data_IF_568185085541
#
_entry.id   IF_568185085541
#
_cell.length_a   1.000
_cell.length_b   1.000
_cell.length_c   1.000
_cell.angle_alpha   90.00
_cell.angle_beta   90.00
_cell.angle_gamma   90.00
#
_symmetry.space_group_name_H-M   'P 1'
#
loop_
_entity.id
_entity.type
_entity.pdbx_description
1 polymer ?
#
# COMPACT_ATOMS: atom_id res chain seq x y z
N UNK A 1 -40.18 76.11 19.37
CA UNK A 1 -41.31 75.22 20.37
C UNK A 1 -42.00 74.02 19.59
N UNK A 2 -42.46 73.49 19.89
CA UNK A 2 -41.73 72.54 21.58
C UNK A 2 -41.73 71.20 20.87
N UNK A 3 -41.55 70.52 22.48
CA UNK A 3 -42.13 68.95 22.52
C UNK A 3 -41.75 67.61 22.17
N UNK A 4 -41.01 67.07 22.58
CA UNK A 4 -41.01 65.87 23.86
C UNK A 4 -42.10 64.90 23.28
N UNK A 5 -41.08 63.56 23.55
CA UNK A 5 -40.64 62.87 24.22
C UNK A 5 -40.20 60.99 23.75
N UNK A 6 -38.86 60.74 23.97
CA UNK A 6 -39.49 59.52 25.42
C UNK A 6 -38.23 58.66 25.28
N UNK A 7 -37.30 58.79 26.84
CA UNK A 7 -36.70 58.04 27.23
C UNK A 7 -37.25 56.54 27.47
N UNK A 8 -36.46 55.63 26.59
CA UNK A 8 -36.39 54.41 27.47
C UNK A 8 -35.14 53.48 26.89
N UNK A 9 -34.04 53.49 28.22
CA UNK A 9 -33.15 52.43 28.27
C UNK A 9 -33.62 51.26 28.27
N UNK A 10 -33.04 50.26 27.49
CA UNK A 10 -32.75 49.15 27.52
C UNK A 10 -31.27 48.64 27.90
N UNK A 11 -31.18 47.75 28.69
CA UNK A 11 -30.04 47.61 29.07
C UNK A 11 -29.15 46.27 28.36
N UNK A 12 -28.39 46.58 27.93
CA UNK A 12 -27.54 45.50 27.53
C UNK A 12 -27.30 44.36 28.36
N UNK A 13 -27.94 43.02 28.60
CA UNK A 13 -27.25 41.89 29.17
C UNK A 13 -26.41 40.85 28.00
N UNK A 14 -24.99 40.80 28.51
CA UNK A 14 -24.38 39.97 27.46
C UNK A 14 -24.84 38.80 28.35
N UNK A 15 -25.35 37.99 27.51
CA UNK A 15 -25.62 36.53 27.74
C UNK A 15 -24.35 35.72 27.14
N UNK A 16 -23.35 35.33 28.04
CA UNK A 16 -21.91 34.24 27.48
C UNK A 16 -22.50 33.21 27.33
N UNK A 17 -22.69 32.73 26.57
CA UNK A 17 -23.33 31.08 26.16
C UNK A 17 -22.23 30.36 26.22
N UNK A 18 -21.62 29.40 27.10
CA UNK A 18 -20.65 28.61 27.55
C UNK A 18 -21.09 27.55 27.01
N UNK A 19 -20.11 27.38 25.73
CA UNK A 19 -19.88 25.74 24.41
C UNK A 19 -19.14 25.16 25.49
N UNK A 20 -20.06 24.05 26.62
CA UNK A 20 -19.59 22.97 26.57
C UNK A 20 -19.06 22.25 25.72
N UNK A 21 -17.55 22.00 25.10
CA UNK A 21 -17.19 21.00 25.23
C UNK A 21 -17.13 19.82 25.62
N UNK A 22 -17.59 18.43 24.89
CA UNK A 22 -18.39 17.13 25.28
C UNK A 22 -16.46 16.66 25.53
N UNK A 23 -16.43 16.36 26.82
CA UNK A 23 -14.86 15.37 27.27
C UNK A 23 -14.70 14.40 26.17
N UNK A 24 -13.34 14.71 25.20
CA UNK A 24 -12.61 13.75 24.53
C UNK A 24 -12.58 12.78 25.07
N UNK A 25 -12.72 11.45 25.25
CA UNK A 25 -12.74 9.98 25.47
C UNK A 25 -11.41 9.83 25.20
N UNK A 26 -10.59 10.12 25.85
CA UNK A 26 -9.27 9.65 25.90
C UNK A 26 -9.47 7.86 25.83
N UNK A 27 -9.58 7.42 24.18
CA UNK A 27 -9.57 5.70 24.52
C UNK A 27 -8.04 5.05 25.18
N UNK A 28 -7.97 4.87 26.42
CA UNK A 28 -7.29 4.09 26.98
C UNK A 28 -7.06 2.72 26.16
N UNK A 29 -5.56 2.81 25.62
CA UNK A 29 -5.18 2.08 25.34
C UNK A 29 -4.23 0.88 26.01
N UNK A 30 -4.43 1.21 27.27
CA UNK A 30 -3.50 0.22 28.15
C UNK A 30 -3.67 -1.23 28.44
N UNK A 31 -5.51 -1.95 27.94
CA UNK A 31 -5.89 -2.59 27.79
C UNK A 31 -5.98 -3.97 26.98
N UNK A 32 -5.03 -3.71 25.76
CA UNK A 32 -4.72 -4.90 25.08
C UNK A 32 -3.25 -5.44 24.72
N UNK A 33 -2.46 -6.20 25.34
CA UNK A 33 -1.51 -6.86 25.73
C UNK A 33 -1.95 -7.55 23.92
N UNK A 34 -1.86 -7.04 22.92
CA UNK A 34 -1.92 -7.78 21.33
C UNK A 34 -0.24 -7.81 20.81
N UNK A 35 0.40 -8.46 21.83
CA UNK A 35 1.60 -8.18 21.22
C UNK A 35 1.69 -9.68 20.48
N UNK A 36 2.00 -9.97 19.40
CA UNK A 36 2.65 -11.46 18.25
C UNK A 36 3.94 -11.57 18.85
N UNK A 37 4.13 -12.50 18.83
CA UNK A 37 5.82 -12.77 18.98
C UNK A 37 6.81 -12.40 17.75
N UNK A 38 7.61 -12.24 18.11
CA UNK A 38 8.41 -12.66 16.93
C UNK A 38 8.52 -14.25 16.74
N UNK A 39 8.46 -14.41 15.26
CA UNK A 39 8.48 -15.71 14.91
C UNK A 39 9.60 -16.50 14.50
N UNK A 40 9.52 -17.62 15.71
CA UNK A 40 11.29 -18.13 15.54
C UNK A 40 10.82 -18.99 14.32
N UNK A 41 10.19 -19.61 13.48
CA UNK A 41 10.29 -20.08 12.64
C UNK A 41 10.54 -19.20 11.12
N UNK A 42 10.50 -18.19 11.19
CA UNK A 42 11.21 -17.63 10.19
C UNK A 42 12.35 -17.14 10.10
N UNK A 43 13.37 -17.28 8.80
CA UNK A 43 15.02 -17.14 8.57
C UNK A 43 15.15 -15.98 8.20
N UNK A 44 14.29 -15.02 7.16
CA UNK A 44 15.04 -14.28 6.24
C UNK A 44 13.50 -13.54 5.64
N UNK A 45 13.61 -12.58 4.61
CA UNK A 45 12.62 -12.07 3.63
C UNK A 45 12.94 -12.32 2.15
N UNK A 46 11.75 -12.46 1.56
CA UNK A 46 11.93 -12.11 0.28
C UNK A 46 11.39 -11.23 -0.34
N UNK A 47 12.15 -10.62 -0.92
CA UNK A 47 11.56 -9.36 -1.57
C UNK A 47 11.49 -9.20 -3.02
N UNK A 48 10.66 -8.74 -3.67
CA UNK A 48 10.04 -8.51 -5.18
C UNK A 48 10.05 -6.92 -5.68
N UNK A 49 10.55 -6.87 -6.65
CA UNK A 49 11.14 -5.50 -7.31
C UNK A 49 10.93 -5.11 -7.89
N UNK A 50 10.57 -4.03 -8.80
CA UNK A 50 11.29 -3.74 -10.49
C UNK A 50 12.53 -2.92 -10.49
N UNK A 51 12.94 -2.20 -11.59
CA UNK A 51 14.30 -1.07 -11.52
C UNK A 51 13.74 -0.41 -12.40
N UNK A 52 13.74 1.06 -12.18
CA UNK A 52 12.88 1.83 -13.30
C UNK A 52 13.63 1.76 -14.58
N UNK A 53 14.66 1.91 -14.90
CA UNK A 53 14.99 1.19 -16.46
C UNK A 53 14.47 0.00 -17.07
N UNK A 54 14.31 -1.14 -15.85
CA UNK A 54 14.08 -2.52 -17.03
C UNK A 54 12.92 -3.42 -15.93
N UNK A 55 11.75 -2.53 -16.46
CA UNK A 55 10.55 -2.88 -15.83
C UNK A 55 10.12 -4.31 -15.63
N UNK A 56 10.90 -5.38 -15.23
CA UNK A 56 10.49 -6.65 -14.54
C UNK A 56 10.59 -6.74 -13.24
N UNK A 57 10.19 -8.31 -12.52
CA UNK A 57 10.12 -8.53 -11.56
C UNK A 57 11.42 -9.45 -11.10
N UNK A 58 12.34 -8.48 -10.17
CA UNK A 58 13.63 -9.42 -9.93
C UNK A 58 13.44 -9.55 -7.85
N UNK A 59 13.63 -10.61 -7.57
CA UNK A 59 13.80 -11.23 -6.80
C UNK A 59 15.17 -11.04 -5.76
N UNK A 60 14.41 -10.73 -4.34
CA UNK A 60 15.78 -10.73 -3.72
C UNK A 60 15.69 -11.32 -2.21
N UNK A 61 17.00 -11.93 -2.14
CA UNK A 61 16.75 -12.19 -0.55
C UNK A 61 17.97 -12.00 0.76
N UNK A 62 16.93 -11.69 1.65
CA UNK A 62 17.88 -11.16 2.68
C UNK A 62 19.05 -12.30 3.34
N UNK A 63 20.17 -10.99 4.11
CA UNK A 63 20.95 -11.55 4.12
C UNK A 63 21.35 -12.34 5.80
N UNK A 64 20.58 -13.77 5.97
CA UNK A 64 20.06 -14.00 6.88
C UNK A 64 18.84 -13.70 7.09
N UNK A 65 18.98 -13.35 9.01
CA UNK A 65 17.88 -12.93 8.99
C UNK A 65 17.40 -11.31 9.40
N UNK A 66 18.16 -10.74 8.13
CA UNK A 66 18.29 -9.18 8.67
C UNK A 66 17.45 -8.27 7.59
N UNK A 67 16.44 -7.83 8.75
CA UNK A 67 15.60 -6.54 7.84
C UNK A 67 15.77 -5.85 5.85
N UNK A 68 16.67 -5.42 6.51
CA UNK A 68 17.59 -4.48 6.18
C UNK A 68 18.73 -4.47 4.90
N UNK A 69 18.96 -6.07 5.10
CA UNK A 69 20.23 -6.40 4.01
C UNK A 69 19.84 -7.63 3.01
N UNK A 70 20.05 -6.94 1.77
CA UNK A 70 19.67 -8.06 0.73
C UNK A 70 20.45 -8.60 -0.05
N UNK A 71 20.50 -9.47 -0.86
CA UNK A 71 21.39 -10.12 -2.34
C UNK A 71 20.03 -10.44 -3.04
N UNK A 72 20.81 -10.08 -4.43
CA UNK A 72 19.71 -10.47 -5.29
C UNK A 72 20.16 -11.32 -5.88
N UNK A 73 18.98 -12.66 -6.15
CA UNK A 73 18.71 -13.62 -6.55
C UNK A 73 18.95 -13.45 -8.25
N UNK A 74 18.98 -15.02 -9.18
CA UNK A 74 18.71 -14.85 -10.35
C UNK A 74 20.65 -14.27 -10.76
N UNK A 75 21.79 -14.29 -10.31
CA UNK A 75 22.70 -13.09 -10.62
C UNK A 75 22.41 -12.06 -11.17
N UNK A 76 21.00 -11.06 -10.16
CA UNK A 76 20.89 -9.99 -10.76
C UNK A 76 19.46 -10.09 -11.40
N UNK A 77 19.95 -10.80 -12.48
CA UNK A 77 18.73 -11.05 -13.85
C UNK A 77 17.48 -11.42 -12.75
N UNK A 78 16.38 -10.47 -13.91
CA UNK A 78 15.14 -10.05 -13.71
C UNK A 78 14.83 -12.00 -13.24
N UNK A 79 13.69 -12.59 -12.73
CA UNK A 79 13.23 -13.62 -12.56
C UNK A 79 12.03 -13.90 -13.62
N UNK A 80 11.19 -12.89 -13.61
CA UNK A 80 9.98 -12.87 -14.34
C UNK A 80 10.02 -11.56 -15.12
N UNK A 81 10.28 -12.02 -16.74
CA UNK A 81 9.99 -10.69 -17.69
C UNK A 81 8.17 -10.94 -18.26
N UNK A 82 7.76 -10.15 -18.12
CA UNK A 82 6.45 -10.45 -18.89
C UNK A 82 5.99 -10.49 -20.58
N UNK A 83 5.03 -11.03 -21.06
CA UNK A 83 5.56 -11.27 -22.16
C UNK A 83 3.86 -10.66 -23.30
N UNK A 84 2.85 -10.25 -21.84
CA UNK A 84 1.86 -9.30 -22.52
C UNK A 84 2.13 -7.95 -22.15
N UNK A 85 0.60 -7.72 -22.63
CA UNK A 85 0.30 -5.87 -22.13
C UNK A 85 1.49 -4.94 -23.12
N UNK A 86 1.98 -4.08 -22.44
CA UNK A 86 3.10 -3.24 -22.03
C UNK A 86 4.70 -3.84 -22.27
N UNK A 87 4.35 -4.89 -22.07
CA UNK A 87 5.66 -5.92 -22.17
C UNK A 87 7.16 -5.17 -20.83
N UNK A 88 6.26 -4.83 -19.76
CA UNK A 88 6.81 -4.24 -18.61
C UNK A 88 6.00 -4.44 -17.60
N UNK A 89 6.20 -4.70 -16.19
CA UNK A 89 5.94 -4.86 -15.43
C UNK A 89 6.44 -3.75 -14.07
N UNK A 90 5.45 -2.65 -13.22
CA UNK A 90 5.86 -2.37 -11.96
C UNK A 90 5.45 -2.51 -10.79
N UNK A 91 5.46 -2.12 -9.78
CA UNK A 91 5.33 -2.27 -8.31
C UNK A 91 4.58 -3.87 -8.14
N UNK A 92 5.66 -5.04 -8.34
CA UNK A 92 5.21 -6.17 -8.17
C UNK A 92 5.13 -6.59 -6.52
N UNK A 93 4.18 -7.00 -6.62
CA UNK A 93 3.64 -7.22 -4.71
C UNK A 93 3.18 -8.52 -4.58
N UNK A 94 3.75 -9.19 -3.54
CA UNK A 94 3.93 -10.91 -3.28
C UNK A 94 2.25 -10.90 -2.35
N UNK A 95 1.34 -11.95 -3.10
CA UNK A 95 0.13 -12.31 -2.47
C UNK A 95 0.44 -13.15 -1.65
N UNK A 96 0.24 -13.85 -0.11
CA UNK A 96 0.03 -14.64 0.06
C UNK A 96 -1.03 -15.40 -0.10
N UNK A 97 -1.07 -16.79 0.14
CA UNK A 97 -2.44 -17.94 0.11
C UNK A 97 -3.37 -17.91 1.01
N UNK A 98 -4.59 -17.04 1.13
CA UNK A 98 -5.79 -17.65 2.06
C UNK A 98 -6.54 -18.60 2.52
N UNK A 99 -7.31 -18.68 2.92
CA UNK A 99 -8.24 -20.05 3.42
C UNK A 99 -7.52 -21.17 2.75
N UNK A 100 -7.58 -21.60 2.00
CA UNK A 100 -7.49 -23.41 1.79
C UNK A 100 -6.36 -23.54 1.25
N UNK A 101 -5.85 -22.11 0.29
CA UNK A 101 -4.35 -22.05 0.09
C UNK A 101 -3.37 -21.34 1.00
N UNK A 102 -3.50 -21.36 2.04
CA UNK A 102 -2.56 -20.84 3.12
C UNK A 102 -1.47 -21.60 3.05
N UNK A 103 0.04 -21.02 2.66
CA UNK A 103 0.90 -21.83 3.22
C UNK A 103 1.28 -22.61 2.22
N UNK A 104 0.39 -22.76 1.15
CA UNK A 104 0.15 -23.82 -0.11
C UNK A 104 0.64 -23.17 -1.60
N UNK A 105 0.33 -21.69 -1.58
CA UNK A 105 0.29 -20.64 -2.73
C UNK A 105 0.32 -19.36 -2.55
N UNK A 106 1.06 -18.40 -3.55
CA UNK A 106 1.67 -17.45 -3.83
C UNK A 106 1.21 -16.92 -4.84
N UNK A 107 0.65 -15.90 -5.04
CA UNK A 107 0.71 -14.91 -6.63
C UNK A 107 1.81 -13.88 -6.72
N UNK A 108 1.75 -12.92 -7.60
CA UNK A 108 2.64 -11.87 -7.75
C UNK A 108 1.38 -11.09 -8.39
N UNK A 109 1.46 -10.05 -8.47
CA UNK A 109 0.61 -9.05 -8.90
C UNK A 109 1.44 -7.58 -9.25
N UNK A 110 1.04 -7.27 -10.28
CA UNK A 110 1.80 -5.85 -10.66
C UNK A 110 1.11 -5.14 -11.64
N UNK A 111 1.54 -3.86 -11.68
CA UNK A 111 1.39 -2.75 -12.81
C UNK A 111 1.71 -3.19 -14.29
N UNK A 112 0.53 -3.30 -15.25
CA UNK A 112 1.08 -3.29 -16.44
C UNK A 112 1.98 -2.11 -17.60
N UNK A 113 2.89 -1.82 -17.18
CA UNK A 113 3.33 -0.34 -17.27
C UNK A 113 4.90 -0.65 -18.12
N UNK A 114 5.44 -0.70 -19.04
CA UNK A 114 6.40 -0.23 -19.50
C UNK A 114 6.80 1.12 -20.06
N UNK A 115 7.19 2.30 -19.27
CA UNK A 115 7.21 3.61 -19.23
C UNK A 115 8.05 3.98 -20.66
N UNK A 116 9.12 3.21 -20.89
CA UNK A 116 9.91 3.49 -22.35
C UNK A 116 8.89 3.22 -23.21
N UNK A 117 8.04 2.75 -23.79
CA UNK A 117 7.18 2.43 -24.59
C UNK A 117 5.97 3.79 -24.93
N UNK A 118 6.04 4.51 -23.63
CA UNK A 118 5.10 5.53 -23.55
C UNK A 118 5.30 6.72 -22.84
N UNK A 119 4.57 7.79 -22.71
CA UNK A 119 4.58 8.84 -21.65
C UNK A 119 3.83 8.79 -20.38
N UNK A 120 4.34 9.59 -19.59
CA UNK A 120 3.39 9.42 -18.14
C UNK A 120 2.28 10.57 -18.39
N UNK A 121 2.08 10.64 -19.37
CA UNK A 121 1.10 11.69 -19.49
C UNK A 121 0.10 10.31 -20.42
N UNK A 122 0.46 9.88 -20.86
CA UNK A 122 -0.32 8.88 -21.71
C UNK A 122 -0.54 7.53 -21.64
N UNK A 123 0.49 6.92 -20.05
CA UNK A 123 0.13 5.78 -19.19
C UNK A 123 -1.01 6.86 -18.28
N UNK A 124 -1.01 7.44 -17.89
CA UNK A 124 -2.19 7.77 -16.84
C UNK A 124 -3.26 8.12 -17.41
N UNK A 125 -3.57 8.55 -18.99
CA UNK A 125 -5.02 9.10 -19.35
C UNK A 125 -5.64 7.76 -20.41
N UNK A 126 -4.80 6.63 -20.91
CA UNK A 126 -4.70 5.86 -21.95
C UNK A 126 -3.72 4.72 -21.45
N UNK A 127 -3.82 4.37 -19.76
CA UNK A 127 -3.21 3.82 -19.78
C UNK A 127 -3.47 2.49 -19.45
N UNK A 128 -2.94 1.07 -19.33
CA UNK A 128 -3.71 -0.08 -19.30
C UNK A 128 -4.67 -0.26 -17.98
N UNK A 129 -5.73 -1.50 -18.32
CA UNK A 129 -6.53 -1.27 -17.24
C UNK A 129 -6.58 -2.62 -16.42
N UNK A 130 -5.61 -3.33 -16.66
CA UNK A 130 -5.22 -4.49 -16.28
C UNK A 130 -4.09 -4.43 -15.35
N UNK A 131 -4.25 -5.81 -14.37
CA UNK A 131 -3.22 -6.50 -13.41
C UNK A 131 -2.31 -7.44 -14.13
N UNK A 132 -1.11 -7.54 -14.20
CA UNK A 132 -0.25 -8.63 -13.65
C UNK A 132 -0.82 -9.67 -12.55
N UNK A 133 -0.96 -10.95 -13.00
CA UNK A 133 -0.89 -11.86 -12.42
C UNK A 133 -0.06 -13.26 -12.90
N UNK A 134 0.94 -13.67 -11.81
CA UNK A 134 1.49 -14.75 -11.83
C UNK A 134 1.29 -15.90 -10.29
N UNK A 135 1.48 -16.64 -10.54
CA UNK A 135 1.32 -18.05 -9.14
C UNK A 135 2.39 -18.76 -9.00
N UNK A 136 2.55 -19.39 -7.74
CA UNK A 136 3.55 -20.35 -7.48
C UNK A 136 2.80 -20.97 -6.10
N UNK A 137 3.17 -22.38 -6.05
CA UNK A 137 3.08 -23.43 -5.17
C UNK A 137 4.38 -23.66 -4.06
N UNK A 138 5.43 -23.05 -4.58
CA UNK A 138 6.76 -23.22 -3.67
C UNK A 138 7.42 -21.72 -3.59
N UNK A 139 6.54 -20.95 -3.61
CA UNK A 139 7.66 -19.13 -3.53
C UNK A 139 8.55 -19.19 -4.44
N UNK A 140 9.12 -20.34 -5.27
CA UNK A 140 10.68 -20.26 -5.80
C UNK A 140 10.29 -19.93 -7.43
N UNK A 141 9.37 -21.08 -7.84
CA UNK A 141 8.95 -21.51 -9.04
C UNK A 141 7.79 -20.68 -9.65
N UNK A 142 7.97 -19.60 -10.59
CA UNK A 142 6.57 -18.66 -10.94
C UNK A 142 5.91 -19.03 -12.37
N UNK A 143 4.70 -19.00 -12.71
CA UNK A 143 3.82 -19.36 -13.84
C UNK A 143 2.63 -18.90 -14.11
N UNK A 144 2.12 -19.43 -14.89
CA UNK A 144 0.43 -19.01 -15.47
C UNK A 144 0.33 -17.54 -15.33
N UNK A 145 1.62 -16.71 -16.10
CA UNK A 145 1.34 -15.63 -16.71
C UNK A 145 -0.17 -15.43 -17.09
N UNK A 146 -1.41 -14.00 -16.44
CA UNK A 146 -2.08 -13.46 -16.81
C UNK A 146 -2.29 -11.86 -16.55
N UNK A 147 -2.92 -10.82 -17.49
CA UNK A 147 -3.27 -9.92 -17.93
C UNK A 147 -4.45 -9.36 -17.30
N UNK A 148 -5.25 -9.42 -16.36
CA UNK A 148 -6.69 -9.74 -16.12
C UNK A 148 -6.45 -8.37 -16.16
N UNK A 149 -7.66 -7.83 -16.84
CA UNK A 149 -8.78 -6.69 -16.83
C UNK A 149 -9.73 -5.94 -15.56
N UNK A 150 -9.62 -5.54 -14.50
CA UNK A 150 -10.23 -5.34 -13.46
C UNK A 150 -10.61 -3.52 -13.57
N UNK A 151 -10.77 -2.76 -14.54
CA UNK A 151 -11.28 -1.57 -14.71
C UNK A 151 -12.18 -1.82 -16.25
N UNK A 152 -13.02 -0.69 -16.15
CA UNK A 152 -13.51 -0.61 -17.10
C UNK A 152 -13.09 0.70 -18.04
N UNK A 153 -13.72 1.04 -19.39
CA UNK A 153 -13.05 1.74 -20.27
C UNK A 153 -12.94 3.73 -19.77
N UNK A 154 -13.53 3.39 -18.57
CA UNK A 154 -13.67 5.21 -17.98
C UNK A 154 -12.32 5.38 -16.93
N UNK A 155 -11.59 4.54 -16.68
CA UNK A 155 -10.06 4.74 -15.89
C UNK A 155 -9.20 5.42 -16.99
N UNK A 156 -8.74 5.66 -16.70
CA UNK A 156 -7.03 6.10 -16.84
C UNK A 156 -6.67 5.02 -16.82
N UNK A 157 -6.19 4.53 -15.74
CA UNK A 157 -5.18 3.46 -15.53
C UNK A 157 -5.16 2.66 -14.27
N UNK A 158 -4.96 1.45 -14.37
CA UNK A 158 -4.43 0.52 -12.90
C UNK A 158 -3.38 0.29 -12.66
N UNK A 159 -2.85 0.63 -11.35
CA UNK A 159 -1.55 0.72 -10.83
C UNK A 159 -1.65 0.70 -9.55
N UNK A 160 -0.04 0.08 -8.96
CA UNK A 160 0.84 -0.34 -8.09
C UNK A 160 -0.67 -1.34 -6.91
N UNK A 161 -1.26 -2.46 -7.98
CA UNK A 161 -2.42 -3.52 -7.00
C UNK A 161 -1.27 -3.65 -6.26
N UNK A 162 -1.80 -4.41 -4.83
CA UNK A 162 -1.71 -4.95 -4.11
C UNK A 162 -3.19 -6.32 -3.85
N UNK A 163 -2.83 -7.09 -2.84
CA UNK A 163 -4.21 -7.75 -2.21
C UNK A 163 -3.54 -8.42 -0.75
N UNK A 164 -5.08 -8.52 -0.08
CA UNK A 164 -5.00 -9.39 0.95
C UNK A 164 -6.23 -10.18 1.22
N UNK A 165 -6.18 -11.06 2.10
CA UNK A 165 -7.37 -12.14 2.83
C UNK A 165 -8.25 -11.46 3.07
N UNK A 166 -9.43 -11.61 2.66
CA UNK A 166 -10.33 -11.11 3.89
C UNK A 166 -11.05 -12.40 4.18
N UNK A 167 -10.66 -12.77 5.61
CA UNK A 167 -11.18 -13.95 5.84
C UNK A 167 -12.80 -14.36 6.29
N UNK A 168 -13.39 -12.66 6.54
CA UNK A 168 -14.84 -12.81 7.03
C UNK A 168 -15.74 -12.76 5.10
N UNK A 169 -15.10 -12.66 3.95
CA UNK A 169 -15.57 -12.87 2.42
C UNK A 169 -15.36 -14.45 1.90
N UNK A 170 -13.59 -14.61 3.06
CA UNK A 170 -13.51 -15.95 2.12
C UNK A 170 -13.10 -15.24 0.70
N UNK A 171 -12.66 -14.66 0.78
CA UNK A 171 -11.88 -13.91 -0.29
C UNK A 171 -10.48 -12.66 -0.63
N UNK A 172 -9.55 -12.79 -1.59
CA UNK A 172 -8.65 -11.11 -1.57
C UNK A 172 -9.51 -10.04 -1.97
N UNK A 173 -9.42 -9.00 -1.46
CA UNK A 173 -9.61 -8.11 -1.41
C UNK A 173 -8.68 -7.15 -1.84
N UNK A 174 -8.88 -6.90 -3.31
CA UNK A 174 -7.77 -6.77 -4.45
C UNK A 174 -7.58 -5.40 -4.76
N UNK A 175 -6.86 -4.27 -4.56
CA UNK A 175 -7.23 -2.83 -4.20
C UNK A 175 -6.01 -2.18 -5.62
N UNK A 176 -6.18 -0.82 -5.97
CA UNK A 176 -5.25 -0.54 -7.03
C UNK A 176 -5.59 0.98 -7.25
N UNK A 177 -5.22 1.83 -7.76
CA UNK A 177 -5.28 3.50 -7.75
C UNK A 177 -5.41 2.92 -9.10
N UNK A 178 -6.52 4.53 -9.49
CA UNK A 178 -7.21 4.81 -10.88
C UNK A 178 -7.77 6.26 -10.87
N UNK A 179 -7.61 7.06 -12.32
CA UNK A 179 -9.29 7.92 -12.26
C UNK A 179 -9.63 8.07 -13.22
N UNK A 180 -10.99 8.50 -12.99
CA UNK A 180 -11.99 8.69 -14.15
C UNK A 180 -12.21 9.59 -14.89
N UNK A 181 -12.31 9.30 -16.17
CA UNK A 181 -13.15 10.30 -16.85
C UNK A 181 -14.95 10.26 -17.17
N UNK A 182 -15.27 11.24 -17.06
CA UNK A 182 -16.58 11.72 -17.72
C UNK A 182 -16.95 10.46 -19.35
N UNK A 183 -18.51 10.08 -19.37
CA UNK A 183 -18.96 9.62 -20.15
C UNK A 183 -18.80 10.59 -21.58
N UNK A 184 -19.17 11.83 -21.30
CA UNK A 184 -18.61 12.36 -22.35
C UNK A 184 -17.27 13.13 -22.93
N UNK A 185 -16.14 12.07 -22.32
CA UNK A 185 -15.16 12.29 -22.58
C UNK A 185 -14.37 11.18 -23.00
N UNK A 186 -14.96 9.76 -24.12
CA UNK A 186 -14.60 8.56 -24.08
C UNK A 186 -13.13 8.81 -24.44
N UNK A 187 -12.35 9.91 -25.30
CA UNK A 187 -10.82 9.72 -25.42
C UNK A 187 -10.17 10.03 -24.36
N UNK A 188 -10.38 10.56 -23.05
CA UNK A 188 -9.86 10.70 -22.05
C UNK A 188 -8.40 12.29 -22.20
N UNK A 189 -9.22 13.30 -23.19
CA UNK A 189 -8.46 14.48 -23.38
C UNK A 189 -8.64 15.92 -22.48
N UNK A 190 -10.01 15.54 -21.42
CA UNK A 190 -9.86 16.57 -20.47
C UNK A 190 -9.08 16.51 -19.47
N UNK A 191 -9.65 16.54 -18.31
CA UNK A 191 -10.09 16.68 -16.88
C UNK A 191 -10.49 15.36 -16.03
N UNK A 192 -9.31 14.60 -15.66
CA UNK A 192 -9.99 13.64 -14.92
C UNK A 192 -10.18 14.08 -13.39
N UNK A 193 -11.33 13.20 -12.86
CA UNK A 193 -11.67 13.35 -11.31
C UNK A 193 -9.99 12.91 -10.29
N UNK A 194 -9.99 13.25 -9.25
CA UNK A 194 -9.05 12.79 -8.72
C UNK A 194 -8.64 11.27 -8.58
N UNK A 195 -7.37 10.93 -8.54
CA UNK A 195 -7.03 9.33 -8.18
C UNK A 195 -7.38 9.16 -6.90
N UNK A 196 -8.03 7.81 -6.51
CA UNK A 196 -8.79 6.81 -5.70
C UNK A 196 -8.02 5.55 -5.50
N UNK A 197 -8.44 4.67 -5.17
CA UNK A 197 -8.27 3.60 -4.43
C UNK A 197 -9.36 2.91 -4.72
N UNK A 198 -9.41 1.60 -5.51
CA UNK A 198 -10.55 1.30 -6.29
C UNK A 198 -10.34 -0.71 -5.80
N UNK A 199 -11.02 -1.51 -5.37
CA UNK A 199 -10.83 -2.70 -5.10
C UNK A 199 -11.90 -3.53 -5.82
N UNK A 200 -11.73 -4.41 -6.18
CA UNK A 200 -12.61 -5.88 -6.21
C UNK A 200 -12.31 -7.13 -5.18
N UNK A 201 -12.99 -8.11 -5.28
CA UNK A 201 -13.32 -9.39 -4.43
C UNK A 201 -12.37 -10.45 -5.83
N UNK A 202 -11.72 -10.91 -5.65
CA UNK A 202 -11.50 -12.50 -6.11
C UNK A 202 -11.19 -13.71 -5.48
N UNK A 203 -11.67 -15.13 -5.59
CA UNK A 203 -10.77 -15.96 -4.75
C UNK A 203 -9.93 -17.22 -5.47
N UNK A 204 -9.40 -15.95 -6.61
CA UNK A 204 -8.67 -17.11 -7.32
C UNK A 204 -7.87 -16.15 -8.56
N UNK A 205 -7.82 -14.98 -8.69
CA UNK A 205 -7.30 -14.11 -9.53
C UNK A 205 -7.51 -14.18 -11.05
N UNK A 206 -8.43 -15.02 -11.44
CA UNK A 206 -9.14 -14.77 -12.86
C UNK A 206 -10.03 -14.26 -12.79
N UNK A 207 -11.44 -14.27 -12.11
CA UNK A 207 -12.84 -14.19 -11.77
C UNK A 207 -12.95 -12.62 -11.24
N UNK A 208 -13.11 -11.71 -11.33
CA UNK A 208 -13.16 -10.20 -10.47
C UNK A 208 -15.00 -9.94 -9.97
N UNK A 209 -15.33 -9.68 -9.05
CA UNK A 209 -16.20 -8.61 -8.94
C UNK A 209 -16.20 -7.39 -9.52
N UNK A 210 -17.25 -6.94 -9.49
CA UNK A 210 -17.33 -5.22 -9.98
C UNK A 210 -16.09 -4.08 -9.29
N UNK A 211 -15.31 -3.72 -9.83
CA UNK A 211 -14.85 -2.80 -8.87
C UNK A 211 -15.54 -1.77 -8.35
N UNK A 212 -15.18 -1.32 -7.19
CA UNK A 212 -15.73 -0.33 -6.30
C UNK A 212 -14.93 0.57 -5.95
N UNK A 213 -15.24 1.74 -5.34
CA UNK A 213 -14.23 2.28 -4.66
C UNK A 213 -13.82 2.18 -3.23
N UNK A 214 -12.84 1.99 -2.82
CA UNK A 214 -12.22 1.29 -1.61
C UNK A 214 -12.20 2.98 -0.84
N UNK A 215 -10.99 3.83 -1.28
CA UNK A 215 -10.77 5.29 -0.55
C UNK A 215 -10.55 6.24 -1.21
N UNK A 216 -11.79 6.94 -1.18
CA UNK A 216 -11.67 8.08 -1.85
C UNK A 216 -11.05 10.11 -1.01
N UNK A 217 -10.44 10.21 -1.10
CA UNK A 217 -10.07 11.38 -0.66
C UNK A 217 -10.19 12.83 -1.19
N UNK A 218 -10.90 12.71 -2.03
CA UNK A 218 -11.10 13.69 -2.99
C UNK A 218 -10.96 15.32 -2.00
N UNK A 219 -10.49 16.17 -2.90
CA UNK A 219 -9.39 16.74 -4.36
C UNK A 219 -8.36 15.77 -3.92
N UNK A 220 -7.80 14.99 -2.89
CA UNK A 220 -6.70 14.78 -2.66
C UNK A 220 -6.70 13.57 -3.66
N UNK A 221 -5.29 13.18 -4.20
CA UNK A 221 -5.12 12.43 -4.88
C UNK A 221 -4.18 11.31 -4.28
N UNK A 222 -4.96 10.44 -3.93
CA UNK A 222 -4.24 8.86 -3.49
C UNK A 222 -3.86 7.43 -4.51
N UNK A 223 -2.15 7.72 -4.11
CA UNK A 223 -1.49 6.18 -4.62
C UNK A 223 -1.11 5.67 -3.37
N UNK A 224 -0.94 4.17 -3.96
CA UNK A 224 0.10 3.41 -3.45
C UNK A 224 -0.30 2.55 -2.01
N UNK A 225 -1.44 2.34 -1.97
CA UNK A 225 -2.41 1.90 -0.75
C UNK A 225 -1.41 0.56 -0.57
N UNK A 226 -0.99 0.44 0.97
CA UNK A 226 -0.38 -0.96 1.80
C UNK A 226 -0.67 -1.13 2.65
N UNK A 227 -0.85 -2.40 2.95
CA UNK A 227 -2.05 -2.66 4.72
C UNK A 227 -1.24 -3.61 5.10
N UNK A 228 -0.74 -3.25 6.56
CA UNK A 228 -0.43 -4.37 7.70
C UNK A 228 -1.46 -4.65 8.63
N UNK A 229 -1.49 -5.87 8.69
CA UNK A 229 -2.51 -6.60 9.50
C UNK A 229 -1.55 -6.65 10.79
N UNK A 230 -2.10 -6.02 12.07
CA UNK A 230 -1.67 -5.57 13.35
C UNK A 230 -1.77 -6.64 14.12
N UNK A 231 -3.16 -7.55 14.23
CA UNK A 231 -3.68 -8.34 14.95
C UNK A 231 -3.85 -9.19 14.51
N UNK A 232 -4.29 -10.77 15.55
CA UNK A 232 -4.82 -11.77 14.93
C UNK A 232 -6.45 -11.91 14.66
N UNK A 233 -6.64 -10.91 15.19
CA UNK A 233 -8.13 -10.88 15.48
C UNK A 233 -8.73 -10.69 14.17
N UNK A 234 -8.31 -10.41 12.38
CA UNK A 234 -8.66 -10.55 11.96
C UNK A 234 -9.36 -8.75 11.23
N UNK A 235 -9.47 -8.09 12.24
CA UNK A 235 -10.16 -6.68 11.91
C UNK A 235 -8.91 -5.31 12.58
N UNK A 236 -7.60 -5.61 13.14
CA UNK A 236 -6.92 -4.34 13.33
C UNK A 236 -5.77 -4.61 11.76
N UNK A 237 -5.20 -3.38 11.47
CA UNK A 237 -4.85 -2.90 10.76
C UNK A 237 -4.03 -1.27 10.65
N UNK A 238 -3.33 -1.37 10.04
CA UNK A 238 -2.17 -0.02 9.71
C UNK A 238 -2.30 -0.20 8.11
N UNK A 239 -2.80 0.55 7.44
CA UNK A 239 -2.63 0.94 6.06
C UNK A 239 -1.39 2.24 5.94
N UNK A 240 -0.68 2.39 5.12
CA UNK A 240 0.01 3.28 4.44
C UNK A 240 -0.71 3.44 3.19
N UNK A 241 -0.50 5.09 2.82
CA UNK A 241 -0.96 5.69 1.35
C UNK A 241 -0.13 6.95 1.21
N UNK A 242 0.25 6.72 -0.35
CA UNK A 242 0.79 8.26 -0.42
C UNK A 242 -0.09 9.04 -1.04
N UNK A 243 0.13 10.64 -0.50
CA UNK A 243 -0.44 11.41 -0.80
C UNK A 243 -0.01 11.78 -1.86
N UNK A 244 -0.92 12.09 -3.42
CA UNK A 244 -0.12 12.39 -4.66
C UNK A 244 0.13 13.78 -4.94
N UNK A 245 -1.11 14.46 -4.23
CA UNK A 245 -1.06 16.35 -4.36
C UNK A 245 -0.01 16.61 -3.52
N UNK A 246 0.40 16.22 -2.28
CA UNK A 246 1.82 16.98 -1.06
C UNK A 246 3.33 16.13 -1.55
N UNK A 247 2.64 14.76 -2.25
CA UNK A 247 4.08 14.14 -2.48
C UNK A 247 4.75 13.71 -1.00
N UNK A 248 3.50 12.60 0.08
CA UNK A 248 3.71 12.53 1.16
C UNK A 248 3.41 11.09 1.26
N UNK A 249 4.55 10.11 1.99
CA UNK A 249 3.13 9.21 3.13
C UNK A 249 2.88 9.03 4.50
N UNK A 250 1.85 8.87 4.49
CA UNK A 250 1.26 8.73 6.10
C UNK A 250 0.70 7.12 6.37
N UNK A 251 -0.18 7.33 7.24
CA UNK A 251 -0.68 6.08 8.08
C UNK A 251 -1.96 6.77 8.48
N UNK A 252 -2.72 5.68 8.51
CA UNK A 252 -3.83 5.43 8.95
C UNK A 252 -4.39 3.88 9.68
N UNK A 253 -5.31 3.84 10.69
CA UNK A 253 -5.32 3.00 11.80
C UNK A 253 -6.31 2.56 11.43
N UNK A 254 -7.28 1.02 11.68
CA UNK A 254 -8.18 0.60 11.79
C UNK A 254 -8.29 -0.64 13.22
N UNK A 255 -9.34 -0.79 13.70
CA UNK A 255 -9.42 -1.78 14.57
C UNK A 255 -10.92 -2.76 14.36
N UNK A 256 -11.57 -2.21 12.97
CA UNK A 256 -12.78 -2.14 13.06
C UNK A 256 -13.02 -3.12 11.70
N UNK A 257 -12.28 -3.78 11.20
CA UNK A 257 -12.14 -4.35 9.78
C UNK A 257 -11.32 -3.44 8.38
N UNK A 258 -10.95 -3.78 7.61
CA UNK A 258 -10.82 -3.38 6.13
C UNK A 258 -11.91 -2.20 6.01
N UNK A 259 -13.06 -2.95 6.30
CA UNK A 259 -14.01 -1.03 5.46
C UNK A 259 -14.39 -1.09 7.14
N UNK A 260 -13.97 -1.19 7.92
CA UNK A 260 -14.05 -0.31 9.27
C UNK A 260 -13.56 1.35 8.96
N UNK A 261 -13.74 1.82 10.07
CA UNK A 261 -13.28 3.21 10.66
C UNK A 261 -11.70 3.61 10.60
N UNK A 262 -11.18 4.50 9.82
CA UNK A 262 -10.02 4.68 9.72
C UNK A 262 -9.87 5.86 10.18
N UNK A 263 -8.65 5.91 11.27
CA UNK A 263 -8.06 7.58 12.09
C UNK A 263 -6.71 7.56 11.35
N UNK A 264 -6.35 8.68 11.10
CA UNK A 264 -4.89 9.34 11.11
C UNK A 264 -4.75 9.92 12.19
N UNK A 265 -3.58 9.35 12.67
CA UNK A 265 -3.12 9.69 13.99
C UNK A 265 -2.27 10.71 13.75
N UNK A 266 -2.02 12.04 14.17
CA UNK A 266 -1.79 13.21 14.44
C UNK A 266 -2.14 13.96 14.10
N UNK A 267 -3.52 13.53 13.03
CA UNK A 267 -4.50 14.52 12.26
C UNK A 267 -4.11 14.51 10.91
N UNK A 268 -4.60 15.30 9.70
CA UNK A 268 -4.21 15.71 8.59
C UNK A 268 -3.04 15.82 8.39
N UNK A 269 -2.16 16.47 8.35
CA UNK A 269 -0.86 16.89 8.43
C UNK A 269 0.06 15.81 8.85
N UNK A 270 -0.46 15.13 9.56
CA UNK A 270 0.93 14.14 10.38
C UNK A 270 1.39 12.83 8.83
N UNK A 271 2.50 13.23 8.76
CA UNK A 271 3.30 12.34 7.75
C UNK A 271 4.03 11.40 8.40
N UNK A 272 4.74 10.25 7.27
CA UNK A 272 6.31 9.66 8.00
C UNK A 272 7.12 10.54 7.04
N UNK A 273 7.27 10.60 5.33
CA UNK A 273 7.66 11.15 4.87
C UNK A 273 7.49 11.73 3.73
N UNK A 274 8.31 12.84 3.06
CA UNK A 274 7.76 13.88 1.84
C UNK A 274 8.98 13.07 0.56
N UNK A 275 8.57 13.69 -0.39
CA UNK A 275 9.28 13.08 -1.25
C UNK A 275 9.33 11.75 -1.74
N UNK A 276 8.75 11.16 -1.19
CA UNK A 276 8.68 9.48 -1.22
C UNK A 276 7.29 9.52 -1.81
N UNK A 277 7.46 7.56 -2.23
CA UNK A 277 5.74 7.37 -3.11
C UNK A 277 6.01 5.17 -2.58
N UNK A 278 5.38 4.38 -3.17
CA UNK A 278 5.25 3.30 -2.79
C UNK A 278 5.62 2.62 -1.70
N UNK A 279 4.87 2.66 -0.30
CA UNK A 279 5.30 2.05 0.87
C UNK A 279 5.36 0.88 0.72
N UNK A 280 6.17 -0.03 1.23
CA UNK A 280 6.09 -1.54 1.55
C UNK A 280 6.69 -2.13 2.74
N UNK A 281 5.68 -2.58 3.68
CA UNK A 281 5.44 -2.70 4.85
C UNK A 281 5.38 -4.33 5.75
N UNK A 282 6.19 -4.37 6.16
CA UNK A 282 6.41 -5.62 7.15
C UNK A 282 6.73 -5.97 8.22
N UNK A 283 6.66 -6.86 8.80
CA UNK A 283 7.45 -6.97 10.66
C UNK A 283 8.54 -7.50 10.70
N UNK A 284 9.12 -6.74 11.72
CA UNK A 284 10.50 -7.38 11.76
C UNK A 284 10.24 -9.16 12.39
N UNK A 285 11.20 -10.01 11.89
CA UNK A 285 11.53 -11.45 12.71
C UNK A 285 11.61 -11.76 14.31
N UNK A 286 12.69 -10.49 14.44
CA UNK A 286 13.21 -11.19 15.76
C UNK A 286 13.07 -10.15 16.72
N UNK A 287 12.12 -8.79 16.40
CA UNK A 287 11.97 -7.71 17.93
C UNK A 287 10.41 -8.02 17.20
N UNK A 288 9.81 -8.78 18.35
CA UNK A 288 8.34 -8.20 18.67
C UNK A 288 7.84 -6.86 18.62
N UNK A 289 6.80 -6.33 17.88
CA UNK A 289 6.71 -4.72 17.94
C UNK A 289 7.48 -4.36 16.92
N UNK A 290 8.42 -4.87 16.27
CA UNK A 290 8.57 -3.91 15.34
C UNK A 290 8.72 -4.06 14.08
N UNK A 291 7.92 -2.83 13.43
CA UNK A 291 8.12 -3.19 11.62
C UNK A 291 9.05 -2.09 11.15
N UNK A 292 8.59 -2.06 9.80
CA UNK A 292 9.57 -1.53 8.64
C UNK A 292 8.83 -1.33 7.80
N UNK A 293 8.95 -0.02 6.82
CA UNK A 293 8.48 0.26 5.81
C UNK A 293 9.51 0.68 4.74
N UNK A 294 9.68 0.07 3.33
CA UNK A 294 10.02 0.57 2.17
C UNK A 294 9.86 1.92 1.60
N UNK A 295 10.21 2.98 1.65
CA UNK A 295 9.91 4.36 0.93
C UNK A 295 10.35 4.53 -0.42
N UNK A 296 10.12 4.47 -1.25
CA UNK A 296 10.80 4.67 -2.82
C UNK A 296 10.68 6.45 -2.99
N UNK A 297 12.47 6.72 -2.79
CA UNK A 297 12.47 8.06 -3.25
C UNK A 297 12.98 8.15 -4.72
N UNK A 298 11.37 8.27 -5.45
CA UNK A 298 11.38 8.20 -7.01
C UNK A 298 11.66 8.87 -7.47
N UNK A 299 12.53 10.25 -7.35
CA UNK A 299 13.15 11.38 -7.47
C UNK A 299 14.74 11.10 -7.30
N UNK A 300 15.37 10.13 -6.47
CA UNK A 300 16.62 9.40 -6.42
C UNK A 300 16.79 8.14 -6.28
N UNK A 301 17.40 7.26 -5.14
CA UNK A 301 18.30 6.64 -5.63
C UNK A 301 17.53 5.10 -5.66
N UNK A 302 15.76 5.41 -5.29
CA UNK A 302 14.73 4.41 -5.19
C UNK A 302 14.80 3.94 -3.27
N UNK A 303 14.56 2.86 -3.21
CA UNK A 303 13.91 2.40 -1.80
C UNK A 303 14.91 2.63 -0.47
N UNK A 304 13.89 3.01 0.57
CA UNK A 304 14.76 3.39 1.50
C UNK A 304 14.02 2.37 2.72
N UNK A 305 14.99 2.55 3.61
CA UNK A 305 13.97 1.35 4.64
C UNK A 305 14.16 2.08 5.75
N UNK A 306 12.90 2.21 6.39
CA UNK A 306 12.39 2.62 7.22
C UNK A 306 11.98 1.66 8.71
N UNK A 307 11.89 1.84 9.93
CA UNK A 307 11.31 1.12 11.02
C UNK A 307 10.83 2.07 12.21
N UNK A 308 9.97 1.22 13.27
CA UNK A 308 9.24 1.74 14.18
C UNK A 308 8.94 0.28 15.27
N UNK A 309 8.48 1.03 16.38
CA UNK A 309 7.89 0.01 17.11
C UNK A 309 6.36 0.36 17.02
N UNK A 310 6.39 1.58 16.78
CA UNK A 310 4.85 1.98 17.21
C UNK A 310 4.54 2.29 15.48
N UNK A 311 3.83 1.22 14.87
CA UNK A 311 3.39 1.33 13.42
C UNK A 311 2.01 1.87 13.60
N UNK A 312 1.28 2.86 14.41
CA UNK A 312 0.00 3.07 14.80
C UNK A 312 0.12 5.00 14.89
N UNK A 313 1.26 4.91 14.31
CA UNK A 313 1.81 6.83 14.48
C UNK A 313 2.16 6.81 12.94
N UNK A 314 2.02 8.30 12.49
CA UNK A 314 2.70 8.89 11.97
C UNK A 314 4.01 9.47 12.29
N UNK A 315 4.52 9.33 13.31
CA UNK A 315 5.97 9.83 13.92
C UNK A 315 6.59 8.80 14.57
N UNK A 316 7.90 8.75 14.76
CA UNK A 316 8.62 7.56 15.09
C UNK A 316 8.93 6.75 13.88
N UNK A 317 8.96 7.30 12.81
CA UNK A 317 9.11 6.20 11.55
C UNK A 317 11.15 6.69 11.44
N UNK A 318 11.96 5.87 12.04
CA UNK A 318 13.55 6.26 11.47
C UNK A 318 13.65 5.47 10.47
N UNK A 319 14.76 6.30 9.63
CA UNK A 319 15.43 5.52 8.68
C UNK A 319 16.44 4.96 9.31
N UNK A 320 16.70 3.43 8.53
CA UNK A 320 17.53 2.15 9.04
C UNK A 320 18.90 2.04 8.38
N UNK A 321 19.96 1.39 8.78
CA UNK A 321 21.13 1.11 8.39
C UNK A 321 20.55 0.40 6.47
N UNK A 322 21.41 1.38 5.94
CA UNK A 322 21.22 1.09 4.32
C UNK A 322 22.90 -0.16 4.13
N UNK A 323 23.35 -0.63 4.88
CA UNK A 323 24.89 -0.84 4.85
C UNK A 323 24.87 -2.45 3.65
N UNK A 324 23.86 -2.95 4.00
CA UNK A 324 23.69 -3.93 3.17
C UNK A 324 22.28 -3.94 2.45
N UNK A 325 21.30 -2.92 2.08
CA UNK A 325 20.19 -2.47 1.26
C UNK A 325 20.34 -2.23 -0.18
N UNK A 326 20.30 -3.49 -1.15
CA UNK A 326 20.50 -2.94 -2.52
C UNK A 326 20.04 -1.47 -3.07
N UNK A 327 20.65 -0.75 -3.83
CA UNK A 327 19.90 0.72 -4.47
C UNK A 327 19.65 0.35 -5.96
N UNK A 328 18.36 1.37 -6.19
CA UNK A 328 18.05 1.36 -7.64
C UNK A 328 16.91 0.47 -7.55
N UNK A 329 16.85 -0.14 -6.17
CA UNK A 329 15.28 -0.91 -6.09
C UNK A 329 13.94 0.30 -5.93
N UNK A 330 13.01 -0.26 -7.04
CA UNK A 330 11.53 0.62 -6.93
C UNK A 330 10.70 -0.28 -6.27
N UNK A 331 9.34 0.44 -6.17
CA UNK A 331 8.44 0.10 -5.77
C UNK A 331 7.92 -1.70 -5.67
N UNK A 332 7.66 -1.91 -4.59
CA UNK A 332 7.40 -3.84 -4.75
C UNK A 332 7.18 -4.08 -3.11
N UNK A 333 7.29 -5.32 -3.07
CA UNK A 333 6.67 -6.20 -1.29
C UNK A 333 7.98 -6.86 -1.18
N UNK A 334 7.80 -7.17 0.06
CA UNK A 334 8.91 -8.08 1.16
C UNK A 334 7.72 -8.69 2.25
N UNK A 335 8.43 -10.16 1.54
CA UNK A 335 7.49 -11.51 2.88
C UNK A 335 8.34 -12.28 3.86
N UNK A 336 8.29 -12.29 4.71
CA UNK A 336 8.94 -13.02 5.38
C UNK A 336 9.12 -14.36 5.21
N UNK A 337 9.75 -14.98 5.35
CA UNK A 337 10.13 -16.35 4.88
C UNK A 337 10.51 -17.53 5.72
N UNK A 338 10.49 -19.13 5.90
CA UNK A 338 11.08 -19.59 6.67
C UNK A 338 12.58 -20.69 6.04
N UNK A 339 12.92 -21.07 7.10
CA UNK A 339 13.91 -21.79 6.55
C UNK A 339 13.98 -23.14 5.23
N UNK A 340 12.89 -23.70 5.24
CA UNK A 340 12.42 -24.02 4.02
C UNK A 340 12.28 -23.17 2.51
N UNK A 341 11.75 -22.39 2.78
CA UNK A 341 11.54 -21.20 1.86
C UNK A 341 13.26 -20.62 1.04
N UNK A 342 14.00 -20.31 2.25
CA UNK A 342 14.77 -19.04 1.83
C UNK A 342 15.83 -20.15 1.42
N UNK A 343 15.88 -21.30 1.76
CA UNK A 343 16.82 -22.65 1.33
C UNK A 343 16.89 -22.67 0.36
N UNK A 344 15.19 -22.77 -0.41
CA UNK A 344 14.63 -23.72 -1.87
C UNK A 344 15.11 -22.32 -2.83
N UNK A 345 15.02 -20.94 -2.32
CA UNK A 345 15.30 -20.24 -2.81
C UNK A 345 17.04 -19.67 -3.11
N UNK A 346 17.59 -19.85 -2.29
CA UNK A 346 19.14 -19.63 -2.02
C UNK A 346 19.51 -20.55 -3.31
N UNK A 347 18.90 -22.54 -3.20
CA UNK A 347 19.73 -23.20 -3.79
C UNK A 347 19.36 -23.04 -5.38
N UNK A 348 18.15 -22.16 -5.91
CA UNK A 348 17.76 -22.35 -6.92
C UNK A 348 18.15 -20.97 -7.97
N UNK A 349 18.52 -19.95 -7.12
CA UNK A 349 18.84 -18.47 -7.24
C UNK A 349 19.63 -17.35 -6.81
N UNK A 350 20.42 -18.72 -5.84
CA UNK A 350 21.42 -18.16 -4.89
C UNK A 350 22.66 -18.02 -5.40
#
# INVERSE_FOLDING_TARGET
MPSLKSLLLLGASLAATSVQASPIQSLDFSGTSLAPRADPSLTGYLGAFFLGADPYVYLYLSNGNNPTSFRALNSGSPVIRPTKGTGGVRDPAIVVGGGAEKGKKWYIVGTDLDIAKTTWDAAQRQGSKGIFVWESTDLVNWSNERLVVVENSSAGMVWAPEAIWDAAKGQYLVHWASKFYPASDPNHTGSPGAIVIRYAYTSDFKTFSTPQTYIDKSPTNIIDLNILPTGTDGKSFVRFLKDESLKTVFVEVSTTGLFGTWTRPGGSSAVIASGVEGPASYWDNQVAGKAHVLLDFYGDDGYRPYETTNVASNSGWTASSRTGFPSGLRHGGVLPVNQTIYDALGKRWG
#
